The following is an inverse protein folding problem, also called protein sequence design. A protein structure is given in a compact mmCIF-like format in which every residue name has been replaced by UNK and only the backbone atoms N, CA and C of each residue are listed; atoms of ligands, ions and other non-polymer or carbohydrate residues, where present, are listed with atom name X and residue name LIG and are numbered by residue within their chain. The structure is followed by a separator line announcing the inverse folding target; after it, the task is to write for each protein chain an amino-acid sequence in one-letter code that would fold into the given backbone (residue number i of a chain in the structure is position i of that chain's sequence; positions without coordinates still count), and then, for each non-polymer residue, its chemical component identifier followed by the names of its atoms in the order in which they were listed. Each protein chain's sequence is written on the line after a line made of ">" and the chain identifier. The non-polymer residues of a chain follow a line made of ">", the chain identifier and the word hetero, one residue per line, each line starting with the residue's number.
data_IF_314372617724
#
_entry.id   IF_314372617724
#
_cell.length_a   1.000
_cell.length_b   1.000
_cell.length_c   1.000
_cell.angle_alpha   90.00
_cell.angle_beta   90.00
_cell.angle_gamma   90.00
#
_symmetry.space_group_name_H-M   'P 1'
#
loop_
_entity.id
_entity.type
_entity.pdbx_description
1 polymer ?
#
# COMPACT_ATOMS: atom_id res chain seq x y z
N UNK A 1 -14.80 -13.59 -16.20
CA UNK A 1 -13.71 -14.34 -16.56
C UNK A 1 -12.94 -13.88 -17.60
N UNK A 2 -13.60 -13.16 -18.36
CA UNK A 2 -12.68 -12.73 -19.65
C UNK A 2 -11.77 -11.58 -18.96
N UNK A 3 -12.31 -10.64 -18.40
CA UNK A 3 -11.55 -9.19 -18.19
C UNK A 3 -10.61 -9.63 -16.53
N UNK A 4 -10.60 -10.70 -15.83
CA UNK A 4 -9.92 -11.36 -15.16
C UNK A 4 -8.82 -11.98 -16.10
N UNK A 5 -8.94 -12.82 -16.80
CA UNK A 5 -8.31 -13.25 -17.33
C UNK A 5 -7.10 -12.45 -18.19
N UNK A 6 -7.77 -11.42 -18.84
CA UNK A 6 -6.91 -10.00 -19.78
C UNK A 6 -5.94 -9.44 -18.71
N UNK A 7 -6.46 -8.98 -17.76
CA UNK A 7 -5.81 -8.44 -16.55
C UNK A 7 -4.26 -9.35 -16.28
N UNK A 8 -4.25 -10.66 -15.74
CA UNK A 8 -3.26 -11.57 -15.54
C UNK A 8 -2.81 -11.75 -16.19
N UNK A 9 -2.89 -11.82 -17.86
CA UNK A 9 -2.31 -12.12 -18.74
C UNK A 9 -1.34 -10.43 -19.49
N UNK A 10 -2.06 -9.48 -19.09
CA UNK A 10 -1.67 -8.20 -19.38
C UNK A 10 -0.38 -7.90 -18.26
N UNK A 11 -0.67 -8.44 -17.43
CA UNK A 11 0.32 -8.03 -16.03
C UNK A 11 1.50 -9.30 -16.14
N UNK A 12 1.31 -10.40 -16.58
CA UNK A 12 2.14 -11.00 -16.49
C UNK A 12 3.41 -11.40 -18.39
N UNK A 13 2.73 -10.68 -18.98
CA UNK A 13 3.25 -9.95 -20.18
C UNK A 13 4.11 -8.95 -19.87
N UNK A 14 4.07 -7.81 -18.72
CA UNK A 14 4.34 -6.79 -18.64
C UNK A 14 5.58 -7.31 -17.40
N UNK A 15 5.35 -7.81 -16.75
CA UNK A 15 6.99 -8.88 -15.83
C UNK A 15 7.87 -9.67 -16.68
N UNK A 16 7.23 -10.66 -18.15
CA UNK A 16 8.10 -11.21 -18.90
C UNK A 16 9.56 -9.95 -19.42
N UNK A 17 8.42 -8.66 -19.55
CA UNK A 17 9.36 -7.64 -20.44
C UNK A 17 10.35 -6.78 -19.13
N UNK A 18 9.90 -6.52 -18.22
CA UNK A 18 11.19 -6.37 -17.04
C UNK A 18 11.68 -7.07 -16.29
N UNK A 19 11.61 -8.13 -16.23
CA UNK A 19 12.09 -9.35 -15.39
C UNK A 19 12.57 -10.33 -17.16
N UNK A 20 13.54 -10.43 -17.55
CA UNK A 20 13.45 -11.25 -18.77
C UNK A 20 14.63 -12.58 -18.47
N UNK A 21 14.87 -12.17 -17.83
CA UNK A 21 15.74 -13.70 -16.99
C UNK A 21 15.31 -14.67 -16.41
N UNK A 22 13.85 -13.95 -15.87
CA UNK A 22 13.14 -15.24 -15.00
C UNK A 22 12.34 -16.30 -15.80
N UNK A 23 12.75 -17.59 -15.23
CA UNK A 23 11.48 -18.68 -16.00
C UNK A 23 9.83 -18.20 -15.96
N UNK A 24 9.03 -19.31 -16.97
CA UNK A 24 8.20 -19.14 -16.63
C UNK A 24 7.00 -18.93 -15.35
N UNK A 25 7.99 -20.09 -14.46
CA UNK A 25 7.39 -20.44 -13.21
C UNK A 25 7.20 -19.45 -12.32
N UNK A 26 8.80 -18.68 -12.37
CA UNK A 26 8.47 -17.56 -11.15
C UNK A 26 8.00 -16.45 -11.70
N UNK A 27 7.54 -15.88 -13.52
CA UNK A 27 6.77 -14.44 -13.89
C UNK A 27 5.48 -15.02 -13.09
N UNK A 28 4.87 -16.18 -13.36
CA UNK A 28 3.31 -17.00 -12.52
C UNK A 28 3.38 -16.35 -11.06
N UNK A 29 4.66 -17.04 -10.72
CA UNK A 29 4.38 -16.71 -9.61
C UNK A 29 4.59 -15.36 -8.81
N UNK A 30 5.30 -14.52 -9.59
CA UNK A 30 5.27 -13.07 -9.01
C UNK A 30 3.78 -12.47 -9.67
N UNK A 31 3.30 -12.57 -10.85
CA UNK A 31 2.06 -12.05 -11.31
C UNK A 31 0.83 -12.35 -10.40
N UNK A 32 1.05 -13.40 -9.84
CA UNK A 32 -0.41 -14.11 -8.81
C UNK A 32 -0.14 -13.62 -7.56
N UNK A 33 1.19 -13.39 -7.25
CA UNK A 33 1.43 -12.34 -6.24
C UNK A 33 1.00 -10.68 -6.13
N UNK A 34 1.28 -9.94 -7.33
CA UNK A 34 1.10 -8.84 -7.55
C UNK A 34 -0.69 -8.83 -7.77
N UNK A 35 -1.19 -9.20 -8.32
CA UNK A 35 -2.89 -9.20 -8.62
C UNK A 35 -3.26 -9.55 -7.31
N UNK A 36 -2.76 -10.65 -6.33
CA UNK A 36 -2.97 -10.63 -5.26
C UNK A 36 -3.31 -9.76 -4.44
N UNK A 37 -2.04 -8.65 -4.13
CA UNK A 37 -1.88 -7.81 -3.10
C UNK A 37 -2.67 -6.68 -3.76
N UNK A 38 -2.77 -6.56 -5.30
CA UNK A 38 -3.81 -5.33 -5.69
C UNK A 38 -5.26 -5.61 -5.35
N UNK A 39 -5.97 -6.97 -5.23
CA UNK A 39 -6.97 -7.73 -4.49
C UNK A 39 -7.16 -7.13 -2.95
N UNK A 40 -6.12 -7.60 -2.02
CA UNK A 40 -6.39 -7.28 -0.85
C UNK A 40 -6.40 -5.68 -0.90
N UNK A 41 -5.72 -4.84 -1.27
CA UNK A 41 -5.67 -3.44 -1.64
C UNK A 41 -6.55 -2.70 -1.39
N UNK A 42 -7.72 -3.31 -2.38
CA UNK A 42 -9.09 -3.48 -3.14
C UNK A 42 -9.80 -3.64 -1.58
N UNK A 43 -9.58 -4.87 -1.09
CA UNK A 43 -10.52 -5.41 -0.36
C UNK A 43 -10.42 -4.42 1.16
N UNK A 44 -9.51 -4.08 1.50
CA UNK A 44 -9.12 -3.05 2.24
C UNK A 44 -9.14 -1.34 2.11
N UNK A 45 -9.49 -1.34 0.98
CA UNK A 45 -10.05 -0.13 0.59
C UNK A 45 -11.38 0.34 0.89
N UNK A 46 -12.26 -0.85 0.65
CA UNK A 46 -14.09 -1.34 0.44
C UNK A 46 -13.98 -1.24 2.30
N UNK A 47 -13.62 -2.48 2.97
CA UNK A 47 -13.49 -2.05 4.52
C UNK A 47 -13.32 -0.29 4.96
N UNK A 48 -12.55 0.34 4.21
CA UNK A 48 -12.25 1.75 4.78
C UNK A 48 -13.38 2.53 4.91
N UNK A 49 -13.57 2.21 3.52
CA UNK A 49 -15.23 2.61 3.36
C UNK A 49 -16.29 2.68 4.13
N UNK A 50 -16.24 1.46 4.67
CA UNK A 50 -17.80 0.78 5.42
C UNK A 50 -17.39 1.21 7.13
N UNK A 51 -15.67 0.94 7.17
CA UNK A 51 -15.82 2.25 8.57
C UNK A 51 -15.68 3.93 8.32
N UNK A 52 -15.35 4.10 7.39
CA UNK A 52 -16.02 5.94 7.28
C UNK A 52 -17.25 6.17 7.51
N UNK A 53 -18.35 5.12 6.89
CA UNK A 53 -19.68 5.29 6.88
C UNK A 53 -20.36 4.70 8.15
N UNK A 54 -19.55 3.88 9.47
CA UNK A 54 -20.08 3.83 10.75
C UNK A 54 -20.24 2.14 10.89
N UNK A 55 -20.43 1.29 10.05
CA UNK A 55 -20.67 -0.16 9.93
C UNK A 55 -19.73 -0.92 10.29
N UNK A 56 -18.64 -0.98 10.44
CA UNK A 56 -18.24 -1.78 11.52
C UNK A 56 -16.38 -1.27 11.55
N UNK A 57 -16.19 -0.99 12.47
CA UNK A 57 -14.68 -0.32 13.23
C UNK A 57 -13.35 -1.20 13.55
N UNK A 58 -14.19 -2.54 13.95
CA UNK A 58 -13.01 -3.96 13.11
C UNK A 58 -11.40 -3.51 13.52
N UNK A 59 -10.47 -3.42 13.91
CA UNK A 59 -9.33 -3.60 14.16
C UNK A 59 -8.75 -5.22 13.51
N UNK A 60 -8.35 -5.68 12.15
CA UNK A 60 -7.88 -6.96 12.14
C UNK A 60 -6.47 -7.22 12.14
N UNK A 61 -6.36 -8.25 13.21
CA UNK A 61 -4.90 -8.37 13.50
C UNK A 61 -3.96 -8.54 12.58
N UNK A 62 -3.10 -8.62 12.70
CA UNK A 62 -1.82 -8.62 11.63
C UNK A 62 -1.41 -9.74 10.77
N UNK A 63 -1.56 -11.06 11.90
CA UNK A 63 -1.69 -12.19 11.34
C UNK A 63 -2.54 -12.77 10.59
N UNK A 64 -4.45 -12.63 10.95
CA UNK A 64 -5.29 -12.11 9.91
C UNK A 64 -5.01 -12.15 8.64
N UNK A 65 -4.18 -10.58 8.56
CA UNK A 65 -4.19 -10.13 6.84
C UNK A 65 -2.82 -10.74 6.53
N UNK A 66 -1.99 -12.07 7.11
CA UNK A 66 -1.41 -12.46 6.50
C UNK A 66 -1.82 -13.77 5.66
N UNK A 67 -3.07 -14.05 6.56
CA UNK A 67 -3.56 -15.67 6.62
C UNK A 67 -4.69 -15.06 5.33
N UNK A 68 -5.12 -13.63 5.13
CA UNK A 68 -5.93 -13.63 3.99
C UNK A 68 -5.10 -13.39 2.63
N UNK A 69 -3.95 -12.95 2.68
CA UNK A 69 -2.90 -12.75 1.61
C UNK A 69 -2.70 -14.30 1.08
N UNK A 70 -2.11 -15.24 2.05
CA UNK A 70 -2.11 -16.63 1.97
C UNK A 70 -3.19 -17.46 1.00
N UNK A 71 -4.38 -17.10 1.39
CA UNK A 71 -5.98 -17.53 0.98
C UNK A 71 -6.64 -16.60 -0.37
N UNK A 72 -5.87 -15.98 -0.69
CA UNK A 72 -5.96 -15.13 -1.95
C UNK A 72 -5.17 -15.55 -2.82
N UNK A 73 -3.91 -15.69 -2.59
CA UNK A 73 -2.77 -15.97 -3.17
C UNK A 73 -2.62 -17.69 -3.55
N UNK A 74 -2.71 -18.47 -3.27
CA UNK A 74 -2.64 -20.13 -3.22
C UNK A 74 -3.89 -19.77 -4.50
N UNK A 75 -5.01 -19.67 -4.30
CA UNK A 75 -5.79 -19.86 -5.47
C UNK A 75 -5.68 -19.71 -7.03
N UNK A 76 -5.27 -18.41 -6.66
CA UNK A 76 -4.82 -17.25 -7.64
C UNK A 76 -3.56 -18.18 -8.60
N UNK A 77 -2.16 -18.40 -7.57
CA UNK A 77 -1.40 -19.18 -7.93
C UNK A 77 -1.80 -20.27 -9.01
N UNK A 78 -2.20 -21.32 -7.85
CA UNK A 78 -2.88 -22.46 -9.06
C UNK A 78 -3.84 -22.08 -10.39
N UNK A 79 -4.94 -21.35 -9.97
CA UNK A 79 -5.23 -21.16 -11.54
C UNK A 79 -4.62 -20.68 -12.95
N UNK A 80 -3.27 -19.37 -12.27
CA UNK A 80 -2.45 -18.96 -13.53
C UNK A 80 -1.22 -20.13 -13.65
N UNK A 81 -0.78 -20.95 -12.73
CA UNK A 81 -0.32 -21.79 -13.05
C UNK A 81 -0.89 -22.99 -14.12
N UNK A 82 -2.35 -23.20 -14.67
CA UNK A 82 -2.96 -24.20 -15.31
C UNK A 82 -2.36 -23.81 -17.09
N UNK A 83 -1.91 -24.91 -17.54
CA UNK A 83 -1.67 -24.68 -19.02
C UNK A 83 -2.31 -23.88 -20.10
N UNK A 84 -3.50 -23.58 -20.09
CA UNK A 84 -4.75 -23.41 -20.43
C UNK A 84 -4.38 -21.65 -20.23
N UNK A 85 -3.67 -20.96 -19.22
CA UNK A 85 -3.72 -19.66 -19.36
C UNK A 85 -2.95 -19.32 -20.05
N UNK A 86 -1.55 -19.98 -20.05
CA UNK A 86 -0.38 -19.88 -21.14
C UNK A 86 -0.19 -19.47 -22.03
N UNK A 87 -1.64 -20.78 -22.67
CA UNK A 87 -2.05 -21.43 -23.96
C UNK A 87 -3.09 -20.07 -25.00
N UNK A 88 -3.85 -19.44 -23.88
CA UNK A 88 -4.39 -18.30 -24.18
C UNK A 88 -4.14 -17.45 -25.01
N UNK A 89 -3.88 -17.34 -26.31
CA UNK A 89 -3.01 -16.15 -27.48
C UNK A 89 -4.08 -14.88 -27.60
N UNK A 90 -4.37 -14.49 -26.21
CA UNK A 90 -3.86 -13.04 -25.69
C UNK A 90 -3.12 -11.97 -26.42
N UNK A 91 -3.54 -10.98 -27.47
CA UNK A 91 -2.81 -10.88 -28.69
C UNK A 91 -2.08 -9.51 -27.47
N UNK A 92 -0.91 -9.55 -26.98
CA UNK A 92 -0.26 -8.38 -26.01
C UNK A 92 -0.08 -6.91 -26.91
N UNK A 93 -0.58 -6.17 -26.29
CA UNK A 93 -0.72 -4.66 -26.93
C UNK A 93 -0.13 -3.66 -25.50
N UNK A 94 0.76 -2.48 -26.57
CA UNK A 94 0.99 -1.41 -25.68
C UNK A 94 -0.02 -1.12 -24.65
N UNK A 95 -1.24 -0.76 -25.32
CA UNK A 95 -1.83 -0.34 -24.91
C UNK A 95 -2.85 -1.45 -23.44
N UNK A 96 -2.75 -2.71 -23.44
CA UNK A 96 -2.99 -3.14 -22.18
C UNK A 96 -2.03 -3.13 -21.17
N UNK A 97 -0.79 -2.86 -21.18
CA UNK A 97 0.08 -2.26 -20.20
C UNK A 97 -0.17 -1.05 -19.95
N UNK A 98 -0.45 -0.01 -20.75
CA UNK A 98 -0.90 1.17 -19.92
C UNK A 98 -2.46 0.92 -19.34
N UNK A 99 -3.26 0.52 -19.73
CA UNK A 99 -4.50 0.17 -19.04
C UNK A 99 -4.08 -0.34 -17.77
N UNK A 100 -3.16 -1.31 -17.35
CA UNK A 100 -2.58 -2.02 -16.32
C UNK A 100 -1.84 -0.90 -15.04
N UNK A 101 -1.39 -0.09 -15.66
CA UNK A 101 -0.39 0.41 -15.31
C UNK A 101 -1.73 1.78 -14.55
N UNK A 102 -2.35 2.37 -15.65
CA UNK A 102 -3.25 2.85 -14.84
C UNK A 102 -4.11 2.30 -14.05
N UNK A 103 -4.89 1.24 -14.03
CA UNK A 103 -5.67 0.68 -13.14
C UNK A 103 -5.09 0.02 -11.51
N UNK A 104 -3.23 -0.12 -11.53
CA UNK A 104 -2.86 0.21 -10.32
C UNK A 104 -2.46 1.20 -9.53
N UNK A 105 -2.37 2.25 -10.70
CA UNK A 105 -1.97 3.78 -10.17
C UNK A 105 -3.66 3.51 -9.22
N UNK A 106 -4.87 4.20 -9.96
CA UNK A 106 -6.10 4.22 -9.47
C UNK A 106 -6.82 3.36 -7.93
N UNK A 107 -6.05 2.31 -7.84
CA UNK A 107 -5.76 1.14 -6.83
C UNK A 107 -5.43 1.84 -5.63
N UNK A 108 -4.30 1.85 -6.19
CA UNK A 108 -3.44 2.51 -4.87
C UNK A 108 -3.45 3.86 -4.59
N UNK A 109 -3.87 5.21 -5.28
CA UNK A 109 -4.57 6.42 -5.26
C UNK A 109 -5.68 6.08 -4.23
N UNK A 110 -7.25 5.22 -4.53
CA UNK A 110 -7.92 4.84 -4.20
C UNK A 110 -7.75 4.75 -2.75
N UNK A 111 -6.58 3.97 -2.43
CA UNK A 111 -6.91 3.38 -0.63
C UNK A 111 -6.06 4.34 -0.36
N UNK A 112 -4.83 5.16 -1.08
CA UNK A 112 -4.37 6.45 0.09
C UNK A 112 -5.57 7.44 0.38
N UNK A 113 -6.26 7.59 -0.47
CA UNK A 113 -7.39 8.54 -0.23
C UNK A 113 -8.16 8.13 1.25
N UNK A 114 -8.52 7.38 1.05
CA UNK A 114 -9.73 6.23 1.45
C UNK A 114 -8.82 6.22 3.17
N UNK A 115 -7.41 5.58 3.12
CA UNK A 115 -6.61 5.70 4.26
C UNK A 115 -6.32 6.95 5.33
N UNK A 116 -6.30 7.79 4.27
CA UNK A 116 -5.81 9.30 5.03
C UNK A 116 -7.32 10.00 5.69
N UNK A 117 -8.11 9.68 5.05
CA UNK A 117 -9.57 9.87 5.64
C UNK A 117 -10.25 8.89 6.82
N UNK A 118 -9.70 7.78 7.34
CA UNK A 118 -9.76 6.74 8.29
C UNK A 118 -8.73 7.56 9.14
N UNK A 119 -7.38 7.92 8.41
CA UNK A 119 -7.04 8.61 9.93
C UNK A 119 -7.31 9.40 10.13
N UNK A 120 -8.00 10.43 9.49
CA UNK A 120 -8.38 11.83 10.20
C UNK A 120 -9.19 11.84 10.69
N UNK A 121 -10.40 10.17 10.64
CA UNK A 121 -11.67 10.42 11.69
C UNK A 121 -11.20 9.62 12.70
N UNK A 122 -10.06 8.33 12.69
CA UNK A 122 -9.55 8.33 14.12
C UNK A 122 -8.92 9.35 14.88
N UNK A 123 -7.87 9.89 14.53
CA UNK A 123 -7.41 11.68 14.93
C UNK A 123 -8.67 12.40 15.99
N UNK A 124 -9.59 12.42 15.02
CA UNK A 124 -10.63 13.36 15.51
C UNK A 124 -11.83 12.32 16.58
N UNK A 125 -11.63 10.97 16.38
CA UNK A 125 -12.21 10.66 17.88
C UNK A 125 -11.45 10.11 19.05
N UNK A 126 -9.94 10.71 18.83
CA UNK A 126 -8.90 10.25 19.93
C UNK A 126 -9.12 11.86 20.08
N UNK A 127 -9.34 12.61 20.29
CA UNK A 127 -9.39 14.13 20.55
C UNK A 127 -7.83 14.61 20.21
N UNK A 128 -7.34 14.82 19.31
CA UNK A 128 -6.33 15.41 18.71
C UNK A 128 -6.70 16.71 18.02
N UNK A 129 -5.94 17.78 18.08
CA UNK A 129 -5.88 19.10 17.32
C UNK A 129 -6.06 19.04 16.22
N UNK A 130 -6.36 19.80 15.48
CA UNK A 130 -6.46 20.08 13.57
C UNK A 130 -5.29 20.22 13.20
N UNK A 131 -4.42 21.07 14.27
CA UNK A 131 -2.69 20.77 13.73
C UNK A 131 -1.95 19.53 13.43
N UNK A 132 -2.44 18.57 15.02
CA UNK A 132 -1.74 17.54 14.97
C UNK A 132 -2.54 16.56 13.71
N UNK A 133 -3.36 16.70 13.47
CA UNK A 133 -4.12 15.84 12.37
C UNK A 133 -3.11 16.30 11.14
N UNK A 134 -3.30 17.17 11.20
CA UNK A 134 -2.96 17.80 9.49
C UNK A 134 -1.27 17.38 9.33
N UNK A 135 -0.42 17.64 10.59
CA UNK A 135 0.71 16.65 10.79
C UNK A 135 1.02 15.61 10.44
N UNK A 136 0.11 14.37 10.57
CA UNK A 136 -0.03 12.96 10.15
C UNK A 136 -0.20 12.84 11.95
N UNK A 137 -0.41 13.05 12.41
CA UNK A 137 -0.11 12.71 13.96
C UNK A 137 1.23 13.12 15.05
N UNK A 138 2.12 13.27 14.67
CA UNK A 138 3.20 14.19 14.73
C UNK A 138 2.88 15.43 15.61
N UNK A 139 3.49 15.42 17.00
CA UNK A 139 3.09 16.56 18.16
C UNK A 139 4.09 17.66 17.61
N UNK A 140 3.93 18.58 17.69
CA UNK A 140 5.58 19.65 16.77
C UNK A 140 6.54 18.99 18.09
N UNK A 141 8.15 19.03 17.17
CA UNK A 141 9.03 19.28 17.88
C UNK A 141 9.22 20.00 19.43
N UNK A 142 8.66 19.69 20.70
CA UNK A 142 9.41 20.25 21.50
C UNK A 142 10.98 20.17 22.19
N UNK A 143 11.50 20.58 22.16
CA UNK A 143 12.90 20.44 22.81
C UNK A 143 12.98 20.46 24.36
N UNK A 144 12.28 20.96 24.76
CA UNK A 144 12.07 20.62 26.10
C UNK A 144 11.39 19.71 26.63
N UNK A 145 10.21 18.78 26.30
CA UNK A 145 9.76 17.75 26.49
C UNK A 145 10.61 16.73 26.74
N UNK A 146 10.84 15.72 27.07
CA UNK A 146 11.41 14.35 27.49
C UNK A 146 11.14 13.70 25.94
N UNK A 147 12.14 12.91 25.38
CA UNK A 147 12.06 12.28 24.02
C UNK A 147 11.48 10.76 24.12
N UNK A 148 10.33 10.53 23.86
CA UNK A 148 9.88 9.15 24.12
C UNK A 148 10.35 7.67 23.81
N UNK A 149 10.41 8.44 21.81
CA UNK A 149 10.91 7.53 20.82
C UNK A 149 12.62 7.97 20.34
N UNK A 150 12.68 7.07 19.38
CA UNK A 150 14.27 6.99 18.96
C UNK A 150 14.55 8.26 18.03
N UNK A 151 12.91 8.16 17.12
CA UNK A 151 13.22 9.63 16.22
C UNK A 151 13.00 10.94 16.90
N UNK A 152 12.79 11.12 18.30
CA UNK A 152 12.56 11.85 19.09
C UNK A 152 13.95 12.64 19.41
N UNK A 153 14.99 11.44 20.08
CA UNK A 153 16.17 11.25 20.69
C UNK A 153 17.17 11.69 19.80
N UNK A 154 16.96 11.26 18.47
CA UNK A 154 17.56 12.17 16.87
C UNK A 154 17.50 13.26 16.58
N UNK A 155 16.03 14.17 16.70
CA UNK A 155 15.65 15.12 16.48
C UNK A 155 16.04 16.36 17.77
N UNK A 156 15.71 15.63 18.88
CA UNK A 156 16.54 16.64 19.93
C UNK A 156 18.26 16.87 19.88
N UNK A 157 19.03 15.41 19.52
CA UNK A 157 20.64 15.54 18.99
C UNK A 157 20.81 16.75 17.93
N UNK A 158 19.73 16.61 17.03
CA UNK A 158 20.11 17.78 15.65
C UNK A 158 19.51 18.87 16.41
N UNK A 159 18.71 19.34 17.23
CA UNK A 159 18.38 20.63 17.59
C UNK A 159 19.38 21.01 18.28
N UNK A 160 19.91 20.59 19.32
CA UNK A 160 20.92 20.72 19.78
C UNK A 160 22.52 20.64 19.89
N UNK A 161 23.22 20.10 18.34
CA UNK A 161 23.75 20.08 17.90
C UNK A 161 24.05 21.36 16.42
N UNK A 162 22.89 21.70 15.99
CA UNK A 162 22.87 22.48 14.69
C UNK A 162 22.38 23.56 14.95
N UNK A 163 20.93 23.67 15.37
CA UNK A 163 19.74 24.82 15.41
C UNK A 163 20.01 25.30 16.47
N UNK A 164 20.17 24.89 17.76
CA UNK A 164 20.44 25.24 18.96
C UNK A 164 21.52 26.54 19.11
N UNK A 165 22.90 26.07 18.65
CA UNK A 165 24.20 26.63 18.35
C UNK A 165 24.02 27.94 17.38
N UNK A 166 23.76 27.54 16.38
CA UNK A 166 23.89 28.83 15.52
C UNK A 166 22.59 29.96 16.38
N UNK A 167 21.33 29.88 17.07
CA UNK A 167 20.76 31.11 17.55
C UNK A 167 21.16 31.52 18.75
N UNK A 168 22.39 31.05 19.15
CA UNK A 168 23.76 32.05 20.18
C UNK A 168 24.41 32.30 19.48
N UNK A 169 25.18 33.10 18.47
CA UNK A 169 25.63 33.39 17.43
C UNK A 169 25.51 34.67 16.56
N UNK A 170 23.63 35.14 17.16
CA UNK A 170 23.38 36.17 16.48
C UNK A 170 23.47 37.32 18.09
N UNK A 171 24.54 37.96 18.13
CA UNK A 171 24.41 38.54 19.33
C UNK A 171 25.73 40.02 19.00
#
# INVERSE_FOLDING_TARGET
>A
MKVYNYFAFSTYKLLEIVFKKDNERILVLKTSFIISLLILLVLYSIKGIFELNGYNDTVIPPLYIFLLIVIIWLPNYIYLNKKNFLMDNNVFSLKNVIQVLLFIITVVAGFIIIANKNRERIFRERGYSEEMINNGGKEAFDPQKKPESLEEKIRLWYYNTFEKKDSTDIK
#
